data_IF_840775376632
#
_entry.id   IF_840775376632
#
_cell.length_a   1.000
_cell.length_b   1.000
_cell.length_c   1.000
_cell.angle_alpha   90.00
_cell.angle_beta   90.00
_cell.angle_gamma   90.00
#
_symmetry.space_group_name_H-M   'P 1'
#
loop_
_entity.id
_entity.type
_entity.pdbx_description
1 polymer ?
#
# COMPACT_ATOMS: atom_id res chain seq x y z
N UNK A 1 15.35 -22.02 -0.07
CA UNK A 1 16.56 -21.93 0.11
C UNK A 1 17.39 -21.22 -0.86
N UNK A 2 18.12 -19.94 -0.43
CA UNK A 2 18.63 -19.08 -1.44
C UNK A 2 20.12 -20.33 -1.53
N UNK A 3 20.72 -20.18 -2.83
CA UNK A 3 21.94 -21.24 -3.07
C UNK A 3 22.93 -20.20 -3.27
N UNK A 4 24.27 -20.63 -2.23
CA UNK A 4 25.06 -19.80 -1.72
C UNK A 4 25.94 -19.34 -3.44
N UNK A 5 25.82 -20.13 -4.61
CA UNK A 5 26.36 -19.59 -5.61
C UNK A 5 26.08 -18.40 -6.20
N UNK A 6 24.90 -18.20 -6.18
CA UNK A 6 23.55 -16.92 -6.47
C UNK A 6 24.18 -15.41 -6.00
N UNK A 7 24.45 -15.61 -4.63
CA UNK A 7 24.65 -14.75 -2.84
C UNK A 7 26.14 -14.51 -3.55
N UNK A 8 27.12 -15.06 -4.10
CA UNK A 8 28.19 -14.70 -4.38
C UNK A 8 28.41 -14.14 -5.59
N UNK A 9 27.49 -14.45 -6.24
CA UNK A 9 27.63 -13.63 -7.72
C UNK A 9 27.19 -12.21 -7.20
N UNK A 10 26.04 -11.92 -6.65
CA UNK A 10 25.31 -10.90 -6.71
C UNK A 10 25.95 -9.97 -5.12
N UNK A 11 26.67 -10.40 -4.99
CA UNK A 11 27.69 -9.81 -3.86
C UNK A 11 28.95 -9.17 -4.54
N UNK A 12 29.76 -9.80 -5.82
CA UNK A 12 30.43 -9.29 -6.73
C UNK A 12 30.32 -8.26 -7.46
N UNK A 13 28.81 -8.33 -7.74
CA UNK A 13 28.41 -7.04 -8.51
C UNK A 13 28.40 -6.05 -7.83
N UNK A 14 27.78 -6.21 -6.64
CA UNK A 14 27.75 -4.71 -5.82
C UNK A 14 28.87 -4.31 -5.37
N UNK A 15 30.22 -5.09 -5.40
CA UNK A 15 31.58 -4.63 -5.13
C UNK A 15 31.73 -3.83 -6.66
N UNK A 16 31.38 -4.31 -7.63
CA UNK A 16 31.91 -3.53 -9.11
C UNK A 16 30.82 -2.59 -9.40
N UNK A 17 29.78 -2.07 -8.15
CA UNK A 17 29.15 -1.23 -8.78
C UNK A 17 29.45 0.47 -8.20
N UNK A 18 30.08 -0.05 -6.99
CA UNK A 18 30.32 0.80 -5.54
C UNK A 18 31.08 2.77 -6.47
N UNK A 19 31.00 2.54 -7.61
CA UNK A 19 31.79 3.84 -7.87
C UNK A 19 30.99 4.95 -8.98
N UNK A 20 29.66 5.42 -8.63
CA UNK A 20 29.06 6.13 -9.00
C UNK A 20 28.15 6.82 -7.93
N UNK A 21 27.95 7.89 -7.19
CA UNK A 21 27.40 8.24 -6.85
C UNK A 21 27.54 7.43 -5.22
N UNK A 22 27.75 8.27 -4.11
CA UNK A 22 28.13 7.93 -2.17
C UNK A 22 26.89 7.81 -2.44
N UNK A 23 26.20 6.60 -1.86
CA UNK A 23 25.10 6.39 -1.18
C UNK A 23 25.04 7.49 0.29
N UNK A 24 24.30 7.83 0.67
CA UNK A 24 24.10 7.97 2.49
C UNK A 24 24.64 7.09 3.13
N UNK A 25 24.94 6.95 4.32
CA UNK A 25 24.86 6.19 5.47
C UNK A 25 23.85 5.66 5.74
N UNK A 26 23.37 4.26 6.33
CA UNK A 26 22.53 3.86 6.93
C UNK A 26 22.40 4.28 8.37
N UNK A 27 21.32 4.95 8.48
CA UNK A 27 21.47 5.03 9.91
C UNK A 27 20.68 4.45 11.12
N UNK A 28 21.13 3.94 11.75
CA UNK A 28 20.37 2.89 13.06
C UNK A 28 19.39 4.13 13.75
N UNK A 29 18.37 3.33 13.80
CA UNK A 29 17.20 3.70 14.38
C UNK A 29 17.20 3.13 15.22
N UNK A 30 17.18 1.89 15.57
CA UNK A 30 16.98 0.81 17.32
C UNK A 30 17.77 -0.24 17.31
N UNK A 31 17.76 -1.12 18.08
CA UNK A 31 18.47 -2.14 18.10
C UNK A 31 17.58 -2.98 19.13
N UNK A 32 17.57 -4.45 18.01
CA UNK A 32 16.65 -5.23 19.05
C UNK A 32 17.07 -5.37 20.68
N UNK A 33 16.65 -6.04 21.28
CA UNK A 33 17.40 -5.93 22.32
C UNK A 33 17.72 -7.71 22.77
N UNK A 34 18.61 -7.96 22.63
CA UNK A 34 19.37 -9.53 23.02
C UNK A 34 19.77 -9.65 21.81
N UNK A 35 20.58 -8.63 20.74
CA UNK A 35 20.87 -9.05 18.95
C UNK A 35 22.26 -8.85 19.27
N UNK A 36 23.18 -9.06 18.28
CA UNK A 36 24.22 -9.07 17.89
C UNK A 36 24.65 -7.55 17.77
N UNK A 37 23.70 -6.65 17.56
CA UNK A 37 23.98 -5.05 17.61
C UNK A 37 24.20 -4.46 18.85
N UNK A 38 23.45 -5.38 19.74
CA UNK A 38 23.14 -4.90 21.06
C UNK A 38 24.45 -5.61 21.93
N UNK A 39 24.92 -6.68 21.42
CA UNK A 39 26.28 -7.21 22.02
C UNK A 39 27.44 -6.05 21.29
N UNK A 40 27.45 -5.61 20.60
CA UNK A 40 28.34 -5.15 19.73
C UNK A 40 28.11 -3.24 20.26
N UNK A 41 27.44 -2.95 21.02
CA UNK A 41 27.23 -1.67 21.61
C UNK A 41 26.67 -0.77 20.44
N UNK A 42 25.99 -1.08 19.48
CA UNK A 42 25.46 -0.22 18.38
C UNK A 42 24.52 1.21 19.56
N UNK A 43 24.06 2.04 18.83
CA UNK A 43 23.73 2.89 19.62
C UNK A 43 22.38 3.55 18.40
N UNK A 44 20.91 4.25 18.49
CA UNK A 44 20.50 5.09 17.55
C UNK A 44 21.63 6.20 17.10
N UNK A 45 21.62 6.64 16.22
CA UNK A 45 21.88 7.55 15.35
C UNK A 45 23.27 6.89 14.73
N UNK A 46 23.95 5.97 15.09
CA UNK A 46 25.13 5.10 14.70
C UNK A 46 25.35 5.22 13.36
N UNK A 47 26.05 4.76 11.95
CA UNK A 47 25.87 5.07 10.71
C UNK A 47 26.71 3.60 10.38
N UNK A 48 26.04 2.67 9.69
CA UNK A 48 26.44 1.67 8.63
C UNK A 48 27.23 1.93 7.26
N UNK A 49 28.30 2.51 7.53
CA UNK A 49 29.03 2.78 6.35
C UNK A 49 29.51 1.73 5.52
N UNK A 50 30.17 0.40 5.34
CA UNK A 50 29.96 -0.57 5.20
C UNK A 50 30.04 -2.26 5.43
N UNK A 51 29.76 -3.33 4.33
CA UNK A 51 29.81 -4.55 5.46
C UNK A 51 30.62 -5.11 3.74
N UNK A 52 31.50 -6.27 4.55
CA UNK A 52 32.59 -6.57 3.75
C UNK A 52 33.18 -5.42 2.53
N UNK A 53 33.30 -4.33 2.89
CA UNK A 53 33.92 -3.15 2.10
C UNK A 53 32.84 -2.73 0.77
N UNK A 54 31.60 -3.62 1.24
CA UNK A 54 30.65 -2.99 0.30
C UNK A 54 29.31 -1.68 1.38
N UNK A 55 29.11 -0.50 0.29
CA UNK A 55 28.40 0.18 0.85
C UNK A 55 27.02 -0.33 0.42
N UNK A 56 26.03 -0.22 1.71
CA UNK A 56 24.90 -0.67 1.48
C UNK A 56 23.74 0.31 1.00
N UNK A 57 23.37 0.24 0.08
CA UNK A 57 22.45 1.10 -0.78
C UNK A 57 20.91 1.24 -0.15
N UNK A 58 20.55 -0.18 0.35
CA UNK A 58 18.94 0.53 0.92
C UNK A 58 19.52 -1.05 1.58
N UNK A 59 17.88 -1.45 2.38
CA UNK A 59 17.50 -2.79 3.21
C UNK A 59 17.72 -4.16 2.69
N UNK A 60 17.62 -4.04 1.17
CA UNK A 60 17.95 -4.88 0.47
C UNK A 60 19.65 -5.50 0.64
N UNK A 61 20.22 -4.02 0.00
CA UNK A 61 21.46 -4.66 0.07
C UNK A 61 22.14 -5.30 1.69
N UNK A 62 21.62 -4.18 2.38
CA UNK A 62 21.73 -4.66 3.91
C UNK A 62 21.57 -6.45 4.15
N UNK A 63 20.32 -6.92 4.30
CA UNK A 63 19.84 -7.83 4.17
C UNK A 63 20.78 -8.72 3.78
N UNK A 64 20.93 -8.76 2.03
CA UNK A 64 21.85 -9.70 1.48
C UNK A 64 23.07 -9.59 2.29
N UNK A 65 23.85 -8.47 1.98
CA UNK A 65 25.21 -8.34 3.10
C UNK A 65 25.44 -9.08 4.00
N UNK A 66 24.63 -8.85 5.42
CA UNK A 66 24.53 -9.57 6.13
C UNK A 66 24.02 -11.24 6.47
N UNK A 67 23.99 -11.78 5.22
CA UNK A 67 23.51 -13.56 5.25
C UNK A 67 25.09 -14.34 5.33
N UNK A 68 26.16 -13.63 5.05
CA UNK A 68 27.42 -14.13 5.01
C UNK A 68 27.63 -14.42 7.04
N UNK A 69 28.61 -15.59 6.97
CA UNK A 69 29.00 -15.57 8.15
C UNK A 69 29.93 -15.14 9.25
N UNK A 70 30.84 -14.53 7.45
CA UNK A 70 32.27 -14.13 8.58
C UNK A 70 31.77 -12.23 7.66
N UNK A 71 31.47 -11.17 8.98
CA UNK A 71 31.07 -9.44 8.60
C UNK A 71 32.37 -8.68 8.98
N UNK A 72 32.64 -7.95 8.04
CA UNK A 72 33.34 -6.97 8.41
C UNK A 72 32.67 -5.50 8.21
N UNK A 73 32.48 -5.14 9.57
CA UNK A 73 31.36 -3.48 9.29
C UNK A 73 32.55 -2.65 9.64
N UNK A 74 32.43 -1.38 8.61
CA UNK A 74 32.44 -0.09 9.44
C UNK A 74 31.38 0.65 9.61
N UNK A 75 31.44 1.12 10.76
CA UNK A 75 30.90 1.98 11.97
C UNK A 75 31.40 3.55 12.23
N UNK A 76 30.66 4.39 11.85
CA UNK A 76 30.75 5.93 12.32
C UNK A 76 30.11 6.09 13.57
N UNK A 77 30.13 6.08 14.78
CA UNK A 77 28.99 6.77 16.23
C UNK A 77 28.60 7.83 15.82
N UNK A 78 27.95 8.33 17.10
CA UNK A 78 26.91 10.13 16.79
C UNK A 78 28.23 10.69 16.92
N UNK A 79 29.33 11.34 17.50
CA UNK A 79 30.50 11.52 17.94
C UNK A 79 31.40 11.40 16.40
N UNK A 80 31.30 11.32 15.25
CA UNK A 80 32.00 10.84 14.16
C UNK A 80 33.27 9.64 14.18
N UNK A 81 33.37 9.42 15.13
CA UNK A 81 34.64 8.29 14.99
C UNK A 81 34.29 7.03 14.51
N UNK A 82 35.25 6.40 13.51
CA UNK A 82 34.34 5.12 13.01
C UNK A 82 35.78 4.22 13.49
N UNK A 83 34.43 3.16 13.62
CA UNK A 83 34.90 1.74 14.03
C UNK A 83 34.82 0.49 13.34
N UNK A 84 35.79 -0.19 13.17
CA UNK A 84 35.73 -1.60 12.21
C UNK A 84 35.70 -2.74 13.25
N UNK A 85 34.61 -3.41 13.09
CA UNK A 85 34.47 -4.71 13.89
C UNK A 85 34.38 -5.75 12.95
N UNK A 86 35.21 -6.64 13.07
CA UNK A 86 34.75 -8.32 12.68
C UNK A 86 34.26 -9.07 13.37
N UNK A 87 33.00 -10.08 13.47
CA UNK A 87 32.44 -11.09 13.93
C UNK A 87 32.11 -12.22 12.60
N UNK A 88 31.85 -13.20 13.76
CA UNK A 88 30.99 -14.64 12.97
C UNK A 88 30.27 -14.53 13.44
N UNK A 89 29.17 -15.61 13.08
CA UNK A 89 27.26 -15.14 12.97
C UNK A 89 27.21 -16.78 12.17
N UNK A 90 26.08 -17.62 12.40
CA UNK A 90 25.03 -17.90 11.45
C UNK A 90 24.49 -17.30 10.78
N UNK A 91 24.38 -17.34 9.28
CA UNK A 91 23.90 -17.52 8.41
C UNK A 91 22.62 -16.55 8.37
N UNK A 92 21.76 -17.41 9.21
CA UNK A 92 20.45 -16.83 9.93
C UNK A 92 20.22 -16.14 10.71
N UNK A 93 21.55 -15.44 11.51
CA UNK A 93 21.40 -14.68 13.03
C UNK A 93 21.26 -13.21 12.31
N UNK A 94 20.46 -12.98 12.72
CA UNK A 94 20.23 -10.86 12.59
C UNK A 94 21.03 -10.21 13.55
N UNK A 95 21.42 -9.32 12.70
CA UNK A 95 22.33 -7.90 13.48
C UNK A 95 21.26 -7.40 14.48
N UNK A 96 20.13 -7.27 14.21
CA UNK A 96 19.38 -7.07 14.93
C UNK A 96 19.31 -5.31 14.86
N UNK A 97 19.64 -4.78 13.69
CA UNK A 97 19.11 -3.01 13.43
C UNK A 97 17.88 -2.99 12.87
N UNK A 98 17.46 -1.54 12.95
CA UNK A 98 16.34 -1.43 12.55
C UNK A 98 16.90 0.36 11.87
N UNK A 99 16.72 0.83 10.79
CA UNK A 99 17.37 2.19 10.16
C UNK A 99 16.21 2.91 10.14
N UNK A 100 16.36 4.39 9.83
CA UNK A 100 15.42 5.59 9.68
C UNK A 100 14.93 5.36 8.24
N UNK A 101 15.40 5.56 7.40
CA UNK A 101 15.25 5.46 6.06
C UNK A 101 15.52 3.38 5.47
N UNK A 102 14.71 3.13 4.81
CA UNK A 102 14.73 2.41 3.47
C UNK A 102 15.55 1.99 2.34
N UNK A 103 15.85 3.19 2.05
CA UNK A 103 16.61 3.36 0.79
C UNK A 103 17.71 4.64 1.79
N UNK A 104 18.93 3.90 1.27
CA UNK A 104 19.91 5.13 1.86
C UNK A 104 20.88 5.86 0.60
N UNK A 105 20.48 5.77 -0.69
CA UNK A 105 20.92 6.39 -1.94
C UNK A 105 19.66 7.21 -2.02
N UNK A 106 18.66 7.35 -1.67
CA UNK A 106 17.18 8.61 -1.83
C UNK A 106 16.31 7.67 -2.65
N UNK A 107 14.93 8.13 -2.73
CA UNK A 107 13.87 7.98 -3.87
C UNK A 107 14.21 7.55 -5.24
N UNK A 108 14.09 6.75 -5.98
CA UNK A 108 13.22 6.89 -7.64
C UNK A 108 12.21 7.35 -7.90
N UNK A 109 12.24 8.47 -8.24
CA UNK A 109 10.87 9.34 -8.76
C UNK A 109 10.32 8.61 -9.85
N UNK A 110 9.46 8.68 -10.05
CA UNK A 110 8.22 8.40 -11.31
C UNK A 110 8.78 10.08 -12.30
N UNK A 111 8.71 9.64 -13.74
CA UNK A 111 8.99 10.17 -14.54
C UNK A 111 7.69 10.34 -15.41
N UNK A 112 6.55 9.66 -14.92
CA UNK A 112 5.43 9.67 -15.96
C UNK A 112 4.81 11.23 -15.71
N UNK A 113 3.75 11.33 -16.78
CA UNK A 113 2.81 12.51 -16.21
C UNK A 113 1.44 12.24 -16.09
N UNK A 114 1.11 11.17 -15.71
CA UNK A 114 -0.43 10.55 -16.02
C UNK A 114 -1.75 11.40 -15.59
N UNK A 115 -2.30 11.83 -16.73
CA UNK A 115 -3.42 12.89 -16.13
C UNK A 115 -4.56 11.91 -15.00
N UNK A 116 -3.91 10.56 -14.31
CA UNK A 116 -5.07 10.41 -13.02
C UNK A 116 -3.57 9.85 -12.30
N UNK A 117 -2.72 10.37 -12.42
CA UNK A 117 -2.07 10.36 -10.96
C UNK A 117 -3.16 11.60 -9.71
N UNK A 118 -3.07 10.85 -8.95
CA UNK A 118 -3.57 10.71 -7.35
C UNK A 118 -2.50 11.67 -6.90
N UNK A 119 -0.99 11.82 -6.91
CA UNK A 119 -0.03 12.39 -6.46
C UNK A 119 -0.58 14.27 -6.75
N UNK A 120 0.11 13.97 -8.73
CA UNK A 120 -0.31 15.66 -9.34
C UNK A 120 -1.88 16.34 -8.57
N UNK A 121 -2.48 15.18 -8.55
CA UNK A 121 -3.82 15.64 -7.74
C UNK A 121 -3.98 16.65 -6.64
N UNK A 122 -2.88 16.55 -5.48
CA UNK A 122 -2.45 17.22 -4.37
C UNK A 122 -2.40 18.69 -4.71
N UNK A 123 -3.44 19.19 -3.55
CA UNK A 123 -3.43 20.86 -3.27
C UNK A 123 -1.81 21.20 -2.69
N UNK A 124 -1.21 22.55 -3.33
CA UNK A 124 0.02 22.98 -2.77
C UNK A 124 0.11 22.92 -1.01
N UNK A 125 1.22 23.33 -0.89
CA UNK A 125 1.10 23.68 0.45
C UNK A 125 1.19 22.82 2.04
N UNK A 126 1.22 21.41 1.69
CA UNK A 126 1.30 20.43 2.56
C UNK A 126 2.69 19.78 2.41
N UNK A 127 2.95 19.11 3.63
CA UNK A 127 3.99 18.34 4.14
C UNK A 127 4.92 17.62 2.73
N UNK A 128 6.07 17.54 2.37
CA UNK A 128 6.48 17.17 1.24
C UNK A 128 6.26 15.85 0.75
N UNK A 129 6.11 14.72 2.08
CA UNK A 129 5.72 13.41 1.29
C UNK A 129 4.56 13.10 1.23
N UNK A 130 3.58 14.09 1.06
CA UNK A 130 2.63 13.81 0.24
C UNK A 130 2.69 14.02 -1.78
N UNK A 131 3.75 14.46 -1.91
CA UNK A 131 4.27 15.03 -3.28
C UNK A 131 5.14 14.11 -3.67
N UNK A 132 5.98 13.06 -2.98
CA UNK A 132 6.69 12.42 -3.51
C UNK A 132 5.89 11.23 -4.09
N UNK A 133 6.55 11.07 -5.81
CA UNK A 133 6.11 9.83 -6.48
C UNK A 133 7.32 8.87 -6.59
N UNK A 134 6.86 7.98 -5.68
CA UNK A 134 7.75 6.85 -6.40
C UNK A 134 7.39 6.24 -7.53
N UNK A 135 8.45 5.69 -7.93
CA UNK A 135 8.28 4.36 -9.15
C UNK A 135 9.74 3.58 -8.92
N UNK A 136 10.06 3.09 -7.50
CA UNK A 136 11.29 2.26 -7.22
C UNK A 136 11.10 1.26 -6.67
N UNK A 137 11.54 -0.28 -7.52
CA UNK A 137 11.27 -1.49 -7.42
C UNK A 137 12.14 -1.62 -6.06
N UNK A 138 12.90 -0.82 -5.12
CA UNK A 138 13.28 -1.49 -4.06
C UNK A 138 12.09 -1.13 -3.05
N UNK A 139 10.97 -0.19 -3.10
CA UNK A 139 10.02 -0.19 -2.80
C UNK A 139 8.90 -0.93 -2.95
N UNK A 140 8.98 -1.58 -4.00
CA UNK A 140 8.17 -2.71 -4.70
C UNK A 140 7.99 -4.08 -4.03
N UNK A 141 9.69 -3.83 -3.88
CA UNK A 141 9.96 -5.56 -3.40
C UNK A 141 9.59 -5.34 -2.04
N UNK A 142 10.20 -4.30 -0.89
CA UNK A 142 10.13 -4.39 0.32
C UNK A 142 8.70 -4.26 0.84
N UNK A 143 7.47 -3.49 0.17
CA UNK A 143 6.43 -2.77 0.87
C UNK A 143 5.31 -3.26 -0.18
N UNK A 144 5.71 -3.54 -1.50
CA UNK A 144 4.25 -3.79 -2.07
C UNK A 144 4.13 -2.16 -3.24
N UNK A 145 4.62 -1.25 -2.94
CA UNK A 145 4.28 -0.28 -3.66
C UNK A 145 4.61 -0.64 -5.44
N UNK A 146 3.64 0.31 -5.62
CA UNK A 146 3.32 -0.18 -7.07
C UNK A 146 4.36 1.15 -8.03
N UNK A 147 4.92 0.17 -8.84
CA UNK A 147 5.71 0.73 -9.81
C UNK A 147 5.47 1.03 -11.40
N UNK A 148 6.10 1.63 -12.27
CA UNK A 148 5.69 1.48 -13.75
C UNK A 148 6.54 0.92 -14.65
N UNK A 149 7.74 0.69 -14.32
CA UNK A 149 8.67 -0.09 -15.23
C UNK A 149 9.35 0.75 -16.05
N UNK A 150 9.17 2.07 -16.41
CA UNK A 150 9.45 2.82 -17.15
C UNK A 150 11.04 3.66 -16.67
N UNK A 151 11.25 3.66 -15.73
CA UNK A 151 12.49 4.61 -14.96
C UNK A 151 13.84 3.76 -14.94
N UNK A 152 13.69 2.51 -15.16
CA UNK A 152 14.26 1.47 -14.94
C UNK A 152 16.12 1.35 -15.94
N UNK A 153 16.80 1.04 -15.31
CA UNK A 153 18.36 1.06 -15.96
C UNK A 153 18.80 -0.40 -16.08
N UNK A 154 19.34 -0.51 -17.18
CA UNK A 154 20.07 -1.58 -17.12
C UNK A 154 21.15 -2.35 -15.74
N UNK A 155 20.94 -1.19 -14.79
CA UNK A 155 21.95 -2.11 -14.09
C UNK A 155 20.57 -2.52 -12.74
N UNK A 156 19.82 -1.83 -12.86
CA UNK A 156 18.27 -1.90 -12.42
C UNK A 156 17.86 -3.75 -12.81
N UNK A 157 17.61 -3.87 -13.79
CA UNK A 157 17.27 -4.95 -14.26
C UNK A 157 18.10 -6.20 -14.39
N UNK A 158 19.97 -6.08 -14.24
CA UNK A 158 20.93 -6.43 -13.63
C UNK A 158 20.30 -6.94 -11.70
N UNK A 159 20.30 -6.14 -10.99
CA UNK A 159 19.85 -6.10 -9.58
C UNK A 159 19.01 -7.04 -9.35
N UNK A 160 17.92 -6.47 -9.98
CA UNK A 160 16.53 -7.41 -10.19
C UNK A 160 16.39 -9.22 -10.34
N UNK A 161 17.28 -9.52 -11.16
CA UNK A 161 17.32 -10.68 -11.44
C UNK A 161 18.56 -11.13 -10.99
N UNK A 162 19.87 -10.69 -10.43
CA UNK A 162 20.73 -11.16 -9.54
C UNK A 162 20.70 -11.91 -8.15
N UNK A 163 20.08 -10.25 -7.43
CA UNK A 163 19.07 -10.97 -5.93
C UNK A 163 17.53 -10.80 -6.20
N UNK A 164 17.07 -11.79 -7.37
CA UNK A 164 15.86 -12.27 -7.49
C UNK A 164 14.54 -11.51 -6.84
N UNK A 165 14.93 -10.44 -7.44
CA UNK A 165 13.83 -9.24 -6.34
C UNK A 165 12.28 -9.68 -6.86
N UNK A 166 11.55 -10.60 -6.36
CA UNK A 166 10.25 -10.98 -6.99
C UNK A 166 9.36 -11.68 -5.77
N UNK A 167 7.92 -11.16 -5.65
CA UNK A 167 7.29 -10.68 -6.61
C UNK A 167 7.59 -8.88 -6.82
N UNK A 168 7.29 -8.33 -7.73
CA UNK A 168 6.78 -7.01 -8.01
C UNK A 168 5.70 -6.81 -8.02
N UNK A 169 5.18 -5.27 -8.04
CA UNK A 169 4.12 -4.89 -8.00
C UNK A 169 3.98 -3.59 -9.05
N UNK A 170 3.33 -3.76 -10.41
CA UNK A 170 3.33 -3.03 -11.71
C UNK A 170 2.22 -2.31 -11.68
N UNK A 171 2.52 -0.91 -12.13
CA UNK A 171 1.33 -0.27 -12.87
C UNK A 171 1.29 -0.42 -14.20
N UNK A 172 0.16 -1.09 -14.55
CA UNK A 172 0.12 -1.60 -15.85
C UNK A 172 -1.02 -1.14 -16.67
N UNK A 173 -2.29 -0.70 -16.13
CA UNK A 173 -3.01 0.19 -16.57
C UNK A 173 -3.71 -0.62 -18.18
N UNK A 174 -2.48 -0.80 -19.10
CA UNK A 174 -3.03 -1.11 -20.38
C UNK A 174 -2.14 -2.06 -21.08
N UNK A 175 -1.96 -3.14 -21.90
CA UNK A 175 -1.21 -3.48 -22.24
C UNK A 175 -0.71 -3.46 -24.01
N UNK A 176 -1.78 -2.97 -24.64
CA UNK A 176 -1.58 -1.87 -25.84
C UNK A 176 -0.64 -0.83 -25.82
N UNK A 177 0.58 -1.19 -26.09
CA UNK A 177 1.78 -0.14 -26.49
C UNK A 177 1.33 1.30 -26.02
N UNK A 178 0.61 1.56 -27.47
CA UNK A 178 0.27 3.23 -27.67
C UNK A 178 -0.88 3.60 -26.85
N UNK A 179 -1.71 2.49 -26.07
CA UNK A 179 -2.61 2.95 -25.30
C UNK A 179 -1.92 3.00 -24.14
N UNK A 180 -1.08 2.47 -23.34
CA UNK A 180 -0.14 2.37 -21.92
C UNK A 180 0.90 3.71 -22.42
N UNK A 181 1.75 4.18 -23.57
CA UNK A 181 2.10 5.41 -23.83
C UNK A 181 1.59 6.40 -23.32
N UNK A 182 0.23 6.17 -24.28
CA UNK A 182 -0.52 8.13 -23.92
C UNK A 182 -1.16 7.90 -22.52
N UNK A 183 -1.69 6.71 -21.53
CA UNK A 183 -1.93 6.94 -20.35
C UNK A 183 -0.68 7.11 -19.30
N UNK A 184 0.54 6.86 -19.41
CA UNK A 184 1.57 7.52 -18.68
C UNK A 184 1.98 8.46 -19.51
N UNK A 185 2.11 8.74 -20.42
CA UNK A 185 2.64 10.18 -21.28
C UNK A 185 4.27 9.86 -21.27
N UNK A 186 4.63 8.78 -21.44
CA UNK A 186 6.02 7.92 -21.68
C UNK A 186 6.06 7.18 -22.56
N UNK A 187 6.51 7.11 -23.83
CA UNK A 187 6.76 6.35 -24.75
C UNK A 187 7.37 4.39 -24.52
N UNK A 188 7.96 4.79 -23.14
CA UNK A 188 8.80 3.52 -22.28
C UNK A 188 7.45 2.89 -22.27
N UNK A 189 6.71 3.23 -21.43
CA UNK A 189 5.64 2.66 -21.09
C UNK A 189 4.56 1.18 -21.75
N UNK A 190 5.54 1.72 -23.65
CA UNK A 190 4.78 0.87 -24.40
C UNK A 190 5.59 -0.29 -24.33
N UNK A 191 6.57 -0.40 -23.15
CA UNK A 191 7.63 -1.71 -23.55
C UNK A 191 7.13 -2.89 -22.38
N UNK A 192 5.87 -2.51 -22.02
CA UNK A 192 5.17 -3.69 -20.98
C UNK A 192 5.65 -5.05 -21.24
N UNK A 193 4.88 -5.21 -22.77
CA UNK A 193 4.82 -7.08 -22.70
C UNK A 193 5.95 -7.73 -23.27
N UNK A 194 7.26 -6.62 -23.41
CA UNK A 194 8.86 -7.13 -23.79
C UNK A 194 9.04 -7.71 -22.71
N UNK A 195 8.79 -6.57 -20.89
CA UNK A 195 9.47 -6.98 -19.97
C UNK A 195 8.54 -8.01 -19.37
N UNK A 196 7.22 -8.13 -19.18
CA UNK A 196 6.63 -9.41 -19.16
C UNK A 196 7.64 -10.43 -19.04
N UNK A 197 8.10 -10.76 -21.02
CA UNK A 197 8.51 -11.66 -21.05
C UNK A 197 9.99 -12.03 -20.75
N UNK A 198 10.60 -10.87 -20.51
CA UNK A 198 11.61 -10.52 -19.59
C UNK A 198 11.71 -11.24 -18.46
N UNK A 199 10.57 -11.24 -17.60
CA UNK A 199 10.56 -11.81 -16.01
C UNK A 199 10.31 -13.09 -16.67
N UNK A 200 9.63 -13.50 -17.44
CA UNK A 200 9.07 -14.84 -17.45
C UNK A 200 10.50 -15.78 -17.94
N UNK A 201 11.14 -15.11 -18.62
CA UNK A 201 13.20 -16.11 -18.73
C UNK A 201 12.90 -15.77 -18.16
N UNK A 202 13.10 -15.17 -16.71
CA UNK A 202 13.89 -15.79 -15.40
C UNK A 202 12.97 -16.21 -14.28
N UNK A 203 12.22 -16.61 -14.34
CA UNK A 203 11.26 -16.89 -13.31
C UNK A 203 11.39 -16.60 -12.02
N UNK A 204 10.51 -15.17 -12.92
CA UNK A 204 10.54 -13.74 -11.61
C UNK A 204 9.05 -13.33 -11.85
N UNK A 205 8.10 -12.76 -10.58
CA UNK A 205 6.83 -12.81 -10.57
C UNK A 205 6.77 -11.51 -10.50
N UNK A 206 5.35 -11.13 -10.92
CA UNK A 206 4.63 -9.76 -10.53
C UNK A 206 2.93 -9.71 -10.15
N UNK A 207 2.87 -8.96 -9.33
CA UNK A 207 1.01 -8.36 -9.12
C UNK A 207 1.07 -7.14 -9.81
N UNK A 208 0.05 -7.30 -10.33
CA UNK A 208 -0.68 -5.86 -11.96
C UNK A 208 -1.71 -5.60 -11.04
N UNK A 209 -1.88 -3.94 -12.16
CA UNK A 209 -2.40 -3.00 -11.02
C UNK A 209 -3.26 -2.41 -12.50
N UNK A 210 -4.17 -2.22 -12.47
CA UNK A 210 -5.17 -1.72 -13.76
C UNK A 210 -5.93 -0.69 -13.13
N UNK A 211 -5.57 0.67 -12.88
CA UNK A 211 -6.65 1.86 -12.91
C UNK A 211 -7.49 1.93 -14.11
N UNK A 212 -8.80 2.26 -13.92
CA UNK A 212 -9.28 2.44 -15.31
C UNK A 212 -10.39 3.78 -15.26
N UNK A 213 -9.76 4.37 -15.98
CA UNK A 213 -10.71 5.53 -16.93
C UNK A 213 -11.17 5.00 -17.56
N UNK A 214 -12.54 5.71 -17.27
CA UNK A 214 -14.17 5.30 -18.35
C UNK A 214 -13.56 6.50 -19.94
N UNK A 215 -14.07 5.29 -20.89
CA UNK A 215 -13.39 5.92 -22.46
C UNK A 215 -11.97 5.86 -22.62
N UNK A 216 -11.30 5.79 -21.91
CA UNK A 216 -9.87 5.55 -22.07
C UNK A 216 -9.59 4.17 -22.27
N UNK A 217 -9.13 3.32 -21.21
CA UNK A 217 -8.96 2.08 -21.06
C UNK A 217 -10.07 1.14 -20.46
N UNK A 218 -10.85 0.78 -20.02
CA UNK A 218 -12.34 0.24 -20.31
C UNK A 218 -13.15 -0.28 -21.23
N UNK A 219 -13.74 -0.86 -21.47
CA UNK A 219 -14.81 -2.01 -22.22
C UNK A 219 -13.46 -2.53 -22.81
N UNK A 220 -13.19 -2.77 -24.39
CA UNK A 220 -12.45 -3.43 -25.08
C UNK A 220 -11.06 -3.55 -24.75
N UNK A 221 -10.65 -2.21 -24.05
CA UNK A 221 -9.24 -1.89 -23.86
C UNK A 221 -8.92 -3.05 -22.67
N UNK A 222 -9.44 -2.77 -22.00
CA UNK A 222 -9.52 -3.73 -20.62
C UNK A 222 -9.63 -5.57 -20.59
N UNK A 223 -10.50 -5.93 -21.82
CA UNK A 223 -10.77 -7.28 -22.11
C UNK A 223 -9.44 -7.68 -22.82
N UNK A 224 -8.87 -6.83 -23.37
CA UNK A 224 -7.76 -6.87 -24.38
C UNK A 224 -6.76 -7.29 -23.04
N UNK A 225 -6.30 -6.19 -22.34
CA UNK A 225 -5.44 -5.73 -21.13
C UNK A 225 -5.54 -7.31 -20.29
N UNK A 226 -6.74 -7.87 -19.63
CA UNK A 226 -6.82 -8.92 -19.01
C UNK A 226 -6.53 -10.26 -19.38
N UNK A 227 -6.80 -9.92 -20.67
CA UNK A 227 -6.25 -11.59 -21.75
C UNK A 227 -4.79 -11.70 -21.81
N UNK A 228 -4.42 -10.61 -22.16
CA UNK A 228 -3.00 -10.46 -22.44
C UNK A 228 -2.75 -11.21 -21.12
N UNK A 229 -2.68 -10.33 -20.09
CA UNK A 229 -1.94 -10.60 -18.47
C UNK A 229 -2.55 -11.99 -18.64
N UNK A 230 -3.22 -12.59 -18.07
CA UNK A 230 -4.29 -14.26 -18.28
C UNK A 230 -2.81 -14.55 -18.91
N UNK A 231 -2.36 -14.70 -20.41
CA UNK A 231 -1.14 -14.99 -20.80
C UNK A 231 -0.24 -15.67 -20.13
N UNK A 232 0.31 -14.70 -19.64
CA UNK A 232 1.32 -14.90 -18.78
C UNK A 232 1.24 -14.79 -16.79
N UNK A 233 -0.04 -15.59 -16.66
CA UNK A 233 -0.55 -16.05 -15.46
C UNK A 233 -0.45 -17.63 -15.51
N UNK A 234 -0.42 -18.56 -16.90
CA UNK A 234 -0.48 -19.81 -16.97
C UNK A 234 1.18 -20.58 -16.99
N UNK A 235 0.91 -21.71 -16.64
CA UNK A 235 2.17 -22.81 -16.46
C UNK A 235 2.43 -22.76 -15.29
N UNK A 236 3.28 -23.92 -14.87
CA UNK A 236 3.83 -23.95 -13.51
C UNK A 236 4.52 -23.00 -12.58
N UNK A 237 4.93 -21.69 -13.22
CA UNK A 237 5.94 -20.82 -12.85
C UNK A 237 5.28 -19.60 -13.51
N UNK A 238 4.12 -18.86 -13.05
CA UNK A 238 3.20 -18.11 -13.46
C UNK A 238 4.11 -16.52 -13.47
N UNK A 239 4.16 -15.80 -14.40
CA UNK A 239 4.53 -14.29 -14.45
C UNK A 239 3.87 -13.20 -13.63
N UNK A 240 2.77 -13.12 -13.91
CA UNK A 240 1.42 -12.22 -13.52
C UNK A 240 0.86 -13.42 -12.43
N UNK A 241 0.54 -12.90 -10.98
CA UNK A 241 0.45 -13.82 -10.09
C UNK A 241 -1.33 -13.16 -9.74
N UNK A 242 -1.13 -12.35 -10.00
CA UNK A 242 -2.88 -11.59 -9.49
C UNK A 242 -2.87 -9.99 -10.65
N UNK A 243 -4.35 -9.57 -10.92
CA UNK A 243 -4.56 -8.42 -11.09
C UNK A 243 -5.28 -7.45 -10.41
N UNK A 244 -5.08 -6.28 -9.88
CA UNK A 244 -5.96 -5.76 -9.23
C UNK A 244 -6.80 -4.76 -10.26
N UNK A 245 -8.21 -4.78 -9.99
CA UNK A 245 -8.79 -3.18 -11.43
C UNK A 245 -9.38 -2.59 -9.58
N UNK A 246 -9.02 -1.23 -10.02
CA UNK A 246 -9.20 0.13 -8.98
C UNK A 246 -9.72 1.03 -9.81
N UNK A 247 -10.94 1.99 -9.25
CA UNK A 247 -11.29 2.76 -10.07
C UNK A 247 -10.42 3.96 -10.17
N UNK A 248 -10.68 5.11 -10.99
CA UNK A 248 -9.89 6.56 -10.92
C UNK A 248 -10.19 7.06 -9.87
N UNK A 249 -9.11 7.57 -9.03
CA UNK A 249 -9.75 8.71 -8.29
C UNK A 249 -9.32 9.71 -8.52
N UNK A 250 -10.21 10.97 -8.23
CA UNK A 250 -10.67 12.30 -8.94
C UNK A 250 -10.43 12.91 -7.67
N UNK A 251 -10.28 14.42 -8.01
CA UNK A 251 -10.09 15.47 -6.74
C UNK A 251 -10.34 16.76 -7.60
N UNK A 252 -10.89 18.10 -7.02
CA UNK A 252 -11.42 19.09 -7.33
C UNK A 252 -9.86 19.76 -7.58
N UNK A 253 -8.79 19.44 -7.44
CA UNK A 253 -7.70 20.07 -7.42
C UNK A 253 -7.06 19.82 -9.00
N UNK A 254 -7.78 18.52 -9.48
CA UNK A 254 -6.74 18.28 -10.86
C UNK A 254 -7.15 19.35 -11.85
N UNK A 255 -6.57 19.20 -13.22
CA UNK A 255 -6.78 20.47 -14.20
C UNK A 255 -8.45 20.18 -14.67
N UNK A 256 -9.04 21.20 -14.97
CA UNK A 256 -10.65 21.26 -15.50
C UNK A 256 -10.68 20.69 -16.50
N UNK A 257 -9.59 20.34 -17.63
CA UNK A 257 -9.68 19.57 -19.06
C UNK A 257 -8.60 18.49 -19.49
N UNK A 258 -8.59 17.79 -18.36
CA UNK A 258 -7.83 16.41 -18.19
C UNK A 258 -8.54 15.43 -18.80
N UNK A 259 -9.43 15.55 -19.88
CA UNK A 259 -10.22 14.96 -20.05
C UNK A 259 -11.37 13.67 -19.57
N UNK A 260 -10.44 13.64 -17.94
CA UNK A 260 -10.96 12.47 -17.15
C UNK A 260 -12.68 12.42 -16.83
N UNK A 261 -13.24 11.62 -16.80
CA UNK A 261 -14.66 11.42 -16.48
C UNK A 261 -14.32 10.20 -14.56
N UNK A 262 -15.20 10.97 -13.95
CA UNK A 262 -15.74 10.27 -12.43
C UNK A 262 -16.31 8.86 -12.88
N UNK A 263 -16.11 7.94 -12.05
CA UNK A 263 -17.13 6.37 -12.29
C UNK A 263 -18.16 6.98 -11.58
N UNK A 264 -19.51 6.64 -12.22
CA UNK A 264 -20.38 6.56 -11.96
C UNK A 264 -21.05 5.32 -11.94
N UNK A 265 -22.57 5.23 -11.27
CA UNK A 265 -23.41 3.77 -10.16
C UNK A 265 -23.01 3.12 -11.96
N UNK A 266 -23.21 3.25 -13.04
CA UNK A 266 -23.76 2.73 -14.23
C UNK A 266 -22.30 2.41 -15.09
N UNK A 267 -21.41 3.27 -15.01
CA UNK A 267 -19.98 2.51 -15.56
C UNK A 267 -19.14 1.51 -14.53
N UNK A 268 -19.72 1.67 -13.28
CA UNK A 268 -19.29 0.89 -12.20
C UNK A 268 -20.00 -0.95 -12.71
N UNK A 269 -21.43 -0.48 -12.34
CA UNK A 269 -21.51 -2.02 -12.79
C UNK A 269 -21.50 -2.71 -14.21
N UNK A 270 -21.08 -1.93 -15.08
CA UNK A 270 -20.79 -2.50 -16.26
C UNK A 270 -19.45 -2.94 -16.08
N UNK A 271 -18.22 -2.41 -15.72
CA UNK A 271 -17.25 -3.05 -15.69
C UNK A 271 -17.23 -4.12 -14.40
N UNK A 272 -18.25 -4.52 -13.70
CA UNK A 272 -18.51 -5.76 -12.54
C UNK A 272 -18.98 -6.23 -13.44
N UNK A 273 -20.04 -6.26 -14.05
CA UNK A 273 -20.21 -7.62 -15.22
C UNK A 273 -19.29 -8.11 -16.23
N UNK A 274 -18.48 -6.91 -17.08
CA UNK A 274 -17.52 -7.64 -17.71
C UNK A 274 -16.38 -8.34 -17.05
N UNK A 275 -15.93 -7.93 -15.99
CA UNK A 275 -14.72 -8.72 -15.23
C UNK A 275 -15.28 -9.93 -14.99
N UNK A 276 -16.07 -9.85 -14.20
CA UNK A 276 -17.42 -11.52 -13.65
C UNK A 276 -17.14 -12.46 -14.63
N UNK A 277 -17.93 -11.77 -15.77
CA UNK A 277 -17.39 -12.56 -17.06
C UNK A 277 -16.14 -13.43 -17.57
N UNK A 278 -15.12 -12.57 -17.20
CA UNK A 278 -13.67 -13.23 -17.55
C UNK A 278 -13.63 -13.98 -16.62
N UNK A 279 -13.45 -13.45 -15.57
CA UNK A 279 -13.29 -14.55 -14.09
C UNK A 279 -13.41 -16.14 -14.37
N UNK A 280 -14.74 -16.30 -15.00
CA UNK A 280 -15.38 -17.42 -15.20
C UNK A 280 -14.75 -17.76 -16.11
N UNK A 281 -13.81 -17.72 -17.21
CA UNK A 281 -12.86 -17.97 -18.01
C UNK A 281 -11.91 -18.79 -17.70
N UNK A 282 -11.50 -17.39 -16.66
CA UNK A 282 -10.00 -17.61 -15.77
C UNK A 282 -10.06 -18.82 -14.75
N UNK A 283 -10.71 -18.55 -14.11
CA UNK A 283 -11.09 -19.92 -13.34
C UNK A 283 -10.80 -21.21 -14.08
N UNK A 284 -11.78 -21.27 -15.35
CA UNK A 284 -11.73 -22.21 -15.85
C UNK A 284 -9.68 -22.71 -16.69
N UNK A 285 -9.66 -21.63 -17.10
CA UNK A 285 -8.12 -21.86 -17.69
C UNK A 285 -6.77 -21.83 -16.91
N UNK A 286 -6.86 -21.55 -15.80
CA UNK A 286 -5.64 -20.45 -14.23
C UNK A 286 -6.01 -21.47 -13.95
N UNK A 287 -7.58 -21.92 -13.20
CA UNK A 287 -7.31 -22.15 -11.95
C UNK A 287 -7.98 -21.67 -10.32
N UNK A 288 -7.89 -19.79 -11.48
CA UNK A 288 -8.08 -18.86 -10.39
C UNK A 288 -8.95 -17.44 -11.03
N UNK A 289 -9.72 -17.10 -9.92
CA UNK A 289 -10.12 -15.50 -10.70
C UNK A 289 -9.29 -15.08 -11.09
N UNK A 290 -8.10 -14.61 -10.62
CA UNK A 290 -6.73 -14.25 -11.63
C UNK A 290 -6.81 -12.61 -11.11
N UNK A 291 -8.02 -11.87 -11.93
CA UNK A 291 -8.21 -10.52 -11.88
C UNK A 291 -9.39 -10.44 -10.86
N UNK A 292 -8.89 -9.07 -10.08
CA UNK A 292 -10.37 -8.79 -8.82
C UNK A 292 -10.59 -7.16 -8.93
N UNK A 293 -11.99 -6.98 -9.12
CA UNK A 293 -11.89 -5.69 -8.63
C UNK A 293 -12.09 -5.68 -7.01
N UNK A 294 -11.42 -4.06 -6.82
CA UNK A 294 -11.70 -3.49 -5.48
C UNK A 294 -13.01 -3.06 -5.43
N UNK A 295 -13.40 -3.39 -3.93
CA UNK A 295 -14.71 -3.67 -3.04
C UNK A 295 -15.29 -1.97 -3.47
N UNK A 296 -14.72 -0.77 -3.29
CA UNK A 296 -14.86 0.18 -4.32
C UNK A 296 -16.05 0.28 -5.37
N UNK A 297 -15.64 -0.23 -6.32
CA UNK A 297 -16.56 -0.81 -7.20
C UNK A 297 -17.96 -1.17 -7.00
N UNK A 298 -17.66 -2.64 -6.26
CA UNK A 298 -19.31 -2.68 -5.82
C UNK A 298 -20.47 -1.76 -5.42
N UNK A 299 -19.47 -0.60 -4.18
CA UNK A 299 -20.68 0.30 -3.59
C UNK A 299 -20.12 1.13 -4.40
N UNK A 300 -19.79 1.51 -5.51
CA UNK A 300 -20.04 2.52 -6.18
C UNK A 300 -21.51 2.59 -6.92
N UNK A 301 -21.59 0.56 -7.63
CA UNK A 301 -22.37 0.35 -8.16
C UNK A 301 -23.65 -0.01 -7.32
N UNK A 302 -23.51 0.10 -5.86
CA UNK A 302 -25.24 -0.44 -4.98
C UNK A 302 -25.21 -1.68 -4.79
N UNK A 303 -23.85 -2.59 -5.52
CA UNK A 303 -24.25 -3.89 -5.61
C UNK A 303 -23.04 -4.27 -3.99
N UNK A 304 -24.03 -5.92 -3.62
CA UNK A 304 -23.28 -6.60 -2.72
C UNK A 304 -22.16 -6.92 -3.00
N UNK A 305 -21.16 -6.70 -2.01
CA UNK A 305 -19.61 -7.37 -1.78
C UNK A 305 -19.71 -8.81 -1.92
N UNK A 306 -18.84 -9.30 -2.94
CA UNK A 306 -19.23 -10.76 -3.15
C UNK A 306 -18.25 -11.39 -2.12
N UNK A 307 -18.78 -12.67 -1.88
CA UNK A 307 -18.24 -13.79 -1.06
C UNK A 307 -16.97 -13.89 -0.26
N UNK A 308 -16.50 -14.39 0.59
CA UNK A 308 -14.96 -14.07 0.94
C UNK A 308 -14.47 -15.24 -0.21
N UNK A 309 -14.81 -15.99 -0.36
CA UNK A 309 -14.65 -17.65 -1.13
C UNK A 309 -14.27 -16.52 -2.74
N UNK A 310 -14.77 -15.70 -3.04
CA UNK A 310 -14.46 -15.01 -4.57
C UNK A 310 -13.10 -14.11 -4.72
N UNK A 311 -12.55 -14.07 -3.50
CA UNK A 311 -11.36 -12.97 -3.13
C UNK A 311 -9.87 -14.13 -2.89
N UNK A 312 -10.22 -15.50 -2.82
CA UNK A 312 -9.33 -16.47 -2.77
C UNK A 312 -8.52 -15.88 -1.34
N UNK A 313 -7.11 -16.12 -1.34
CA UNK A 313 -6.74 -15.53 -0.74
C UNK A 313 -6.16 -14.08 -0.20
N UNK A 314 -6.95 -13.16 -0.94
CA UNK A 314 -7.17 -11.99 -0.80
C UNK A 314 -5.45 -11.46 -1.74
N UNK A 315 -5.02 -11.62 -2.78
CA UNK A 315 -3.79 -11.43 -2.82
C UNK A 315 -3.44 -9.90 -3.18
N UNK A 316 -4.64 -9.08 -3.55
CA UNK A 316 -4.72 -7.50 -3.64
C UNK A 316 -5.45 -6.99 -2.55
N UNK A 317 -5.02 -6.93 -0.61
CA UNK A 317 -6.16 -6.55 -0.09
C UNK A 317 -5.58 -4.73 -0.16
N UNK A 318 -4.20 -4.79 -0.42
CA UNK A 318 -3.87 -3.43 -0.15
C UNK A 318 -4.12 -2.26 -1.24
N UNK A 319 -4.94 -2.71 -2.14
CA UNK A 319 -5.40 -2.09 -3.44
C UNK A 319 -7.13 -1.93 -3.22
N UNK A 320 -8.03 -2.69 -1.77
CA UNK A 320 -9.10 -2.45 -1.36
C UNK A 320 -9.60 -3.99 -1.86
N UNK A 321 -9.28 -4.96 -2.71
CA UNK A 321 -9.42 -6.02 -3.11
C UNK A 321 -10.46 -6.91 -1.66
N UNK A 322 -11.44 -7.00 -1.63
CA UNK A 322 -12.12 -7.66 -0.57
C UNK A 322 -11.11 -7.23 1.11
N UNK A 323 -10.78 -6.04 0.73
CA UNK A 323 -10.65 -5.27 2.36
C UNK A 323 -11.70 -5.15 3.25
N UNK A 324 -12.99 -4.81 2.55
CA UNK A 324 -13.97 -4.42 3.38
C UNK A 324 -14.94 -5.78 3.95
N UNK A 325 -14.94 -6.74 2.45
CA UNK A 325 -15.44 -7.85 3.26
C UNK A 325 -15.10 -8.59 4.21
N UNK A 326 -13.54 -8.66 4.60
CA UNK A 326 -12.26 -9.08 5.56
C UNK A 326 -12.77 -8.18 7.09
N UNK A 327 -12.93 -7.04 7.10
CA UNK A 327 -13.44 -6.28 8.02
C UNK A 327 -14.56 -6.65 8.39
N UNK A 328 -16.16 -6.63 7.53
CA UNK A 328 -17.14 -6.91 7.87
C UNK A 328 -17.08 -8.61 8.86
N UNK A 329 -16.42 -9.33 8.29
CA UNK A 329 -16.22 -10.52 8.52
C UNK A 329 -15.24 -10.64 9.87
N UNK A 330 -14.37 -9.75 10.80
CA UNK A 330 -13.76 -9.21 11.62
C UNK A 330 -15.28 -8.88 12.52
N UNK A 331 -15.87 -7.89 11.64
CA UNK A 331 -17.11 -7.37 13.26
C UNK A 331 -17.77 -8.29 13.21
N UNK A 332 -17.87 -9.25 12.15
CA UNK A 332 -18.79 -10.73 12.82
C UNK A 332 -18.57 -11.13 13.85
N UNK A 333 -17.24 -11.39 13.99
CA UNK A 333 -16.77 -12.39 14.33
C UNK A 333 -16.19 -11.39 16.19
N UNK A 334 -15.88 -10.13 16.33
CA UNK A 334 -16.35 -9.50 17.00
C UNK A 334 -17.05 -9.20 17.79
N UNK A 335 -18.37 -8.59 17.33
CA UNK A 335 -19.56 -8.82 17.76
C UNK A 335 -20.65 -10.17 18.17
N UNK A 336 -19.76 -11.44 17.97
CA UNK A 336 -20.54 -12.58 18.03
C UNK A 336 -20.76 -12.97 19.91
N UNK A 337 -20.04 -12.52 20.34
CA UNK A 337 -20.07 -12.41 21.91
C UNK A 337 -20.09 -11.22 22.69
N UNK A 338 -20.81 -10.33 22.28
CA UNK A 338 -21.58 -8.76 22.83
C UNK A 338 -22.21 -9.24 24.61
N UNK A 339 -22.05 -8.57 25.04
CA UNK A 339 -22.58 -8.60 26.59
C UNK A 339 -23.97 -7.87 26.23
N UNK A 340 -25.22 -8.41 26.77
CA UNK A 340 -26.47 -7.75 27.42
C UNK A 340 -26.35 -6.30 27.19
N UNK A 341 -25.95 -6.29 27.96
CA UNK A 341 -25.57 -4.71 28.78
C UNK A 341 -24.61 -4.16 29.62
N UNK A 342 -24.45 -3.41 28.86
CA UNK A 342 -22.74 -2.50 29.98
C UNK A 342 -23.27 -1.73 30.88
N UNK A 343 -22.22 -1.97 32.00
CA UNK A 343 -22.04 -0.71 33.35
C UNK A 343 -23.09 0.20 33.38
N UNK A 344 -22.17 1.09 32.21
CA UNK A 344 -22.76 2.80 32.31
C UNK A 344 -23.65 3.02 31.32
N UNK A 345 -24.56 3.57 31.19
CA UNK A 345 -24.70 3.76 29.77
C UNK A 345 -23.91 5.42 28.94
N UNK A 346 -23.79 4.26 27.46
CA UNK A 346 -22.80 4.95 26.59
C UNK A 346 -23.39 5.69 25.47
N UNK A 347 -22.83 6.76 25.09
CA UNK A 347 -23.35 7.03 23.74
C UNK A 347 -21.91 7.43 22.87
N UNK A 348 -21.25 6.79 21.74
CA UNK A 348 -20.28 7.07 21.36
C UNK A 348 -20.18 7.61 19.67
N UNK A 349 -19.58 7.89 18.71
CA UNK A 349 -19.96 8.21 17.51
C UNK A 349 -18.25 6.89 16.74
N UNK A 350 -18.90 6.87 15.45
CA UNK A 350 -18.28 6.06 14.64
C UNK A 350 -17.80 6.92 13.10
N UNK A 351 -16.53 7.43 12.56
CA UNK A 351 -16.72 8.27 11.88
C UNK A 351 -16.40 7.61 10.26
N UNK A 352 -16.83 7.55 9.22
CA UNK A 352 -16.38 6.87 7.93
C UNK A 352 -16.76 7.39 6.70
N UNK A 353 -15.80 7.14 5.93
CA UNK A 353 -16.20 7.80 4.60
C UNK A 353 -17.81 7.40 3.75
N UNK A 354 -17.71 8.10 3.37
CA UNK A 354 -19.55 7.95 2.64
C UNK A 354 -19.58 6.91 1.94
N UNK A 355 -19.10 6.39 1.15
CA UNK A 355 -18.88 5.25 0.27
C UNK A 355 -18.93 3.88 1.23
N UNK A 356 -18.45 3.82 2.43
CA UNK A 356 -18.64 2.30 2.83
C UNK A 356 -19.41 2.75 3.70
N UNK A 357 -20.53 3.72 4.36
CA UNK A 357 -21.19 3.85 5.54
C UNK A 357 -22.16 2.71 5.44
N UNK A 358 -22.93 2.41 4.50
CA UNK A 358 -23.89 1.75 4.00
C UNK A 358 -23.62 0.15 4.62
N UNK A 359 -22.72 -0.37 4.10
CA UNK A 359 -21.86 -1.29 4.19
C UNK A 359 -22.05 -2.07 5.65
N UNK A 360 -21.46 -0.80 6.45
CA UNK A 360 -21.24 -0.91 8.01
C UNK A 360 -22.49 -0.75 8.89
N UNK A 361 -23.50 -0.40 8.22
CA UNK A 361 -24.76 -0.06 8.95
C UNK A 361 -25.16 -1.43 9.95
N UNK A 362 -25.23 -2.28 9.46
CA UNK A 362 -25.37 -3.43 10.29
C UNK A 362 -24.18 -4.10 11.41
N UNK A 363 -23.20 -3.86 11.33
CA UNK A 363 -22.53 -3.70 12.25
C UNK A 363 -22.32 -2.65 13.26
N UNK A 364 -23.09 -1.97 12.90
CA UNK A 364 -23.67 -0.31 13.99
C UNK A 364 -25.05 -0.73 14.67
N UNK A 365 -25.98 -1.42 13.97
CA UNK A 365 -26.77 -2.00 14.48
C UNK A 365 -26.70 -3.22 15.42
N UNK A 366 -25.60 -3.64 15.04
CA UNK A 366 -25.72 -5.58 16.33
C UNK A 366 -24.84 -4.69 17.14
N UNK A 367 -24.11 -3.79 17.11
CA UNK A 367 -23.48 -3.12 18.67
C UNK A 367 -24.53 -2.31 19.49
N UNK A 368 -25.72 -1.53 18.51
CA UNK A 368 -27.02 -0.95 19.15
C UNK A 368 -27.81 -2.43 19.66
N UNK A 369 -27.44 -3.51 19.87
CA UNK A 369 -28.32 -4.42 20.12
C UNK A 369 -28.05 -4.70 21.84
N UNK A 370 -26.77 -3.90 22.56
CA UNK A 370 -26.47 -4.03 23.83
C UNK A 370 -27.09 -3.35 24.40
N UNK A 371 -27.90 -2.90 25.70
CA UNK A 371 -28.47 -2.50 26.23
C UNK A 371 -27.52 -1.60 27.06
N UNK A 372 -27.85 -0.08 27.19
CA UNK A 372 -27.20 1.21 27.56
C UNK A 372 -26.33 1.79 26.71
N UNK A 373 -26.14 1.21 25.44
CA UNK A 373 -24.93 1.45 24.51
C UNK A 373 -25.69 1.88 23.31
N UNK A 374 -25.23 3.38 22.90
CA UNK A 374 -25.55 4.14 21.72
C UNK A 374 -24.65 4.21 20.69
N UNK A 375 -24.60 3.71 19.68
CA UNK A 375 -23.40 3.68 18.56
C UNK A 375 -23.57 4.39 17.25
N UNK A 376 -23.42 6.02 17.38
CA UNK A 376 -23.87 6.63 15.68
C UNK A 376 -22.62 6.52 14.95
N UNK A 377 -23.07 6.27 13.89
CA UNK A 377 -22.09 5.91 12.45
C UNK A 377 -22.55 7.28 11.85
N UNK A 378 -21.27 7.81 11.26
CA UNK A 378 -21.09 9.01 10.42
C UNK A 378 -20.54 8.57 9.22
N UNK A 379 -21.18 8.46 7.81
CA UNK A 379 -20.70 8.77 6.62
C UNK A 379 -20.67 9.80 6.12
N UNK A 380 -19.37 10.29 6.05
CA UNK A 380 -19.22 12.17 5.68
C UNK A 380 -18.28 11.98 4.39
N UNK A 381 -18.76 12.94 3.10
CA UNK A 381 -18.13 12.77 2.10
C UNK A 381 -17.16 13.80 2.45
N UNK A 382 -16.18 13.90 1.43
CA UNK A 382 -14.83 14.84 1.58
C UNK A 382 -15.38 16.13 0.69
N UNK A 383 -15.63 17.14 1.14
CA UNK A 383 -15.39 18.55 0.72
C UNK A 383 -14.22 19.03 0.15
N UNK A 384 -12.98 18.53 0.94
CA UNK A 384 -11.72 18.89 0.86
C UNK A 384 -10.70 18.03 -0.72
N UNK A 385 -11.26 17.00 -0.64
CA UNK A 385 -11.24 16.60 -2.19
C UNK A 385 -12.18 16.94 -3.03
N UNK A 386 -13.46 16.79 -2.62
CA UNK A 386 -14.66 17.60 -3.87
C UNK A 386 -15.18 16.13 -4.04
N UNK A 387 -15.05 15.45 -3.37
CA UNK A 387 -16.03 13.74 -3.32
C UNK A 387 -17.11 13.62 -2.24
N UNK A 388 -17.76 13.29 -3.22
CA UNK A 388 -19.18 13.13 -2.19
C UNK A 388 -19.07 11.08 -1.85
N UNK A 389 -18.90 10.64 -2.85
CA UNK A 389 -18.45 9.20 -2.42
C UNK A 389 -17.20 8.96 -2.23
N UNK A 390 -16.56 8.71 -1.04
CA UNK A 390 -14.89 8.77 -0.65
C UNK A 390 -14.76 7.57 0.67
N UNK A 391 -13.44 7.05 0.08
CA UNK A 391 -13.36 6.12 0.90
C UNK A 391 -12.78 6.61 2.60
N UNK A 392 -12.63 5.68 3.30
CA UNK A 392 -12.59 6.30 5.06
C UNK A 392 -10.73 6.98 5.05
N UNK A 393 -10.13 6.18 4.68
CA UNK A 393 -8.60 6.86 4.70
C UNK A 393 -7.89 8.22 3.89
N UNK A 394 -8.96 8.93 3.15
CA UNK A 394 -8.99 9.58 2.49
C UNK A 394 -9.91 11.05 3.50
N UNK A 395 -10.53 10.72 4.00
CA UNK A 395 -11.02 11.95 4.84
C UNK A 395 -10.21 12.78 5.93
N UNK A 396 -10.12 14.29 5.68
CA UNK A 396 -9.29 15.38 6.36
C UNK A 396 -9.79 15.79 7.52
N UNK A 397 -8.68 16.37 8.11
CA UNK A 397 -9.44 16.77 9.49
C UNK A 397 -10.43 18.13 9.24
N UNK A 398 -9.90 18.46 8.13
CA UNK A 398 -11.16 19.91 7.62
C UNK A 398 -12.07 18.72 7.45
N UNK A 399 -12.61 17.96 6.58
CA UNK A 399 -13.74 17.03 6.41
C UNK A 399 -14.59 16.78 7.83
N UNK A 400 -13.96 16.25 8.89
CA UNK A 400 -14.16 15.99 10.37
C UNK A 400 -15.27 17.14 10.95
N UNK A 401 -14.29 18.09 10.60
CA UNK A 401 -14.81 19.48 11.51
C UNK A 401 -15.89 19.82 10.75
N UNK A 402 -16.08 20.22 9.41
CA UNK A 402 -17.12 20.56 8.51
C UNK A 402 -18.40 19.23 8.85
N UNK A 403 -18.20 18.07 7.93
CA UNK A 403 -18.92 17.41 8.57
C UNK A 403 -20.30 16.80 10.29
N UNK A 404 -18.84 17.09 11.40
CA UNK A 404 -19.58 16.61 12.45
C UNK A 404 -19.79 17.66 13.11
N UNK A 405 -19.58 18.90 12.51
CA UNK A 405 -20.53 20.49 13.36
C UNK A 405 -21.99 20.34 13.71
N UNK A 406 -22.05 20.69 14.53
CA UNK A 406 -23.25 20.74 15.45
C UNK A 406 -24.19 19.45 15.30
N UNK A 407 -23.13 18.12 15.13
CA UNK A 407 -23.80 16.93 15.55
C UNK A 407 -23.89 16.66 16.30
N UNK A 408 -24.57 15.76 17.58
CA UNK A 408 -24.28 14.99 18.63
C UNK A 408 -23.67 13.95 18.78
N UNK A 409 -22.25 14.04 19.12
CA UNK A 409 -21.03 13.36 18.65
C UNK A 409 -20.78 12.17 20.01
N UNK A 410 -22.26 12.56 21.17
CA UNK A 410 -21.82 11.54 22.31
C UNK A 410 -20.52 11.95 23.20
N UNK A 411 -20.15 10.69 23.88
CA UNK A 411 -19.06 10.94 24.82
C UNK A 411 -17.64 10.61 24.05
N UNK A 412 -17.57 10.18 22.99
CA UNK A 412 -16.60 9.83 22.01
C UNK A 412 -16.55 9.62 20.89
N UNK A 413 -15.41 10.21 20.28
CA UNK A 413 -15.49 9.71 18.98
C UNK A 413 -14.33 9.01 18.25
N UNK A 414 -15.30 7.31 17.94
CA UNK A 414 -14.18 6.43 16.95
C UNK A 414 -13.70 7.04 15.53
N UNK A 415 -12.05 7.01 15.76
CA UNK A 415 -11.27 7.51 14.16
C UNK A 415 -10.87 6.35 13.58
N UNK A 416 -10.90 5.67 12.41
CA UNK A 416 -10.57 4.50 11.86
C UNK A 416 -8.57 5.18 11.96
N UNK A 417 -7.36 4.28 12.24
CA UNK A 417 -6.32 4.51 12.32
C UNK A 417 -5.86 4.77 10.38
N UNK A 418 -6.71 4.34 9.53
CA UNK A 418 -6.19 4.49 8.15
C UNK A 418 -6.61 6.02 7.80
N UNK A 419 -7.23 6.93 8.50
CA UNK A 419 -7.28 8.58 8.29
C UNK A 419 -6.03 9.48 8.55
N UNK A 420 -5.02 8.08 9.31
CA UNK A 420 -3.79 8.96 10.14
C UNK A 420 -2.70 8.67 9.05
N UNK A 421 -1.49 9.68 9.11
CA UNK A 421 -0.36 8.73 8.85
C UNK A 421 -0.05 8.11 9.36
N UNK A 422 1.22 6.84 9.23
CA UNK A 422 1.19 5.65 9.71
C UNK A 422 2.31 6.27 10.91
N UNK A 423 2.08 5.62 11.89
CA UNK A 423 3.11 6.08 13.11
C UNK A 423 3.10 7.49 13.06
N UNK A 424 2.38 8.64 13.02
CA UNK A 424 2.41 9.95 13.24
C UNK A 424 0.39 9.88 13.28
N UNK A 425 0.29 11.06 14.68
CA UNK A 425 -1.15 11.62 14.62
C UNK A 425 -1.69 12.39 13.70
N UNK A 426 -1.53 12.53 12.00
CA UNK A 426 -1.69 14.21 11.54
C UNK A 426 -2.62 13.17 10.49
N UNK A 427 -3.03 13.78 9.77
CA UNK A 427 -4.16 13.84 8.54
C UNK A 427 -3.49 14.45 7.42
N UNK A 428 -4.24 14.03 6.39
CA UNK A 428 -3.78 14.59 5.01
C UNK A 428 -3.72 15.56 5.02
N UNK A 429 -4.57 16.60 5.17
CA UNK A 429 -4.52 18.21 5.43
C UNK A 429 -3.86 18.60 6.28
N UNK A 430 -2.30 17.71 7.42
CA UNK A 430 -1.89 18.28 7.80
C UNK A 430 -2.55 18.92 9.33
N UNK A 431 -3.84 18.68 9.59
CA UNK A 431 -4.15 19.41 10.78
C UNK A 431 -3.91 17.88 11.86
N UNK A 432 -3.22 17.81 13.33
CA UNK A 432 -3.15 17.17 13.83
C UNK A 432 -4.44 16.71 15.09
N UNK A 433 -4.17 15.48 15.18
CA UNK A 433 -5.15 14.74 15.82
C UNK A 433 -5.67 15.37 17.28
N UNK A 434 -4.64 16.49 17.85
CA UNK A 434 -4.97 17.19 18.84
C UNK A 434 -5.69 18.42 18.55
N UNK A 435 -5.30 18.73 17.32
CA UNK A 435 -6.33 20.42 17.49
C UNK A 435 -7.56 19.31 16.51
N UNK A 436 -7.98 18.64 16.03
CA UNK A 436 -9.18 18.02 15.74
C UNK A 436 -9.85 18.20 17.38
N UNK A 437 -9.30 17.53 18.01
CA UNK A 437 -9.64 17.10 19.08
C UNK A 437 -10.43 18.33 20.35
N UNK A 438 -9.11 19.51 20.17
CA UNK A 438 -9.54 20.74 20.93
C UNK A 438 -10.72 21.29 20.11
N UNK A 439 -10.83 21.43 18.40
CA UNK A 439 -11.75 21.99 17.63
C UNK A 439 -13.37 21.07 17.68
N UNK A 440 -13.27 19.43 17.65
CA UNK A 440 -14.75 19.18 18.22
C UNK A 440 -15.05 19.05 19.70
N UNK A 441 -14.26 19.78 20.41
CA UNK A 441 -14.30 19.19 22.26
C UNK A 441 -15.35 18.16 22.50
N UNK A 442 -14.59 16.69 21.84
CA UNK A 442 -15.02 15.76 22.58
C UNK A 442 -13.80 14.62 22.47
N UNK A 443 -13.36 13.97 23.03
CA UNK A 443 -12.74 12.56 23.21
C UNK A 443 -12.52 11.69 21.61
N UNK A 444 -11.12 11.92 21.53
CA UNK A 444 -11.29 10.75 20.22
C UNK A 444 -10.18 9.90 20.54
N UNK A 445 -10.91 8.27 20.14
CA UNK A 445 -10.40 7.36 20.44
C UNK A 445 -10.03 6.69 18.85
N UNK A 446 -8.50 6.77 18.30
CA UNK A 446 -8.15 6.05 16.88
C UNK A 446 -8.26 4.33 17.48
N UNK A 447 -8.92 4.15 16.44
CA UNK A 447 -9.11 2.55 16.64
C UNK A 447 -8.96 1.73 15.35
N UNK A 448 -7.87 0.55 15.76
CA UNK A 448 -7.25 -0.35 14.43
C UNK A 448 -7.95 -1.52 14.15
N UNK A 449 -9.74 -1.72 13.56
CA UNK A 449 -9.82 -3.00 13.25
C UNK A 449 -11.16 -3.41 14.13
N UNK A 450 -11.28 -4.13 13.63
CA UNK A 450 -12.90 -4.57 14.40
C UNK A 450 -13.24 -4.89 16.26
N UNK A 451 -11.69 -5.49 16.46
CA UNK A 451 -12.02 -5.94 18.02
C UNK A 451 -12.00 -4.69 18.84
N UNK A 452 -10.79 -3.55 18.13
CA UNK A 452 -10.87 -2.42 18.87
C UNK A 452 -11.91 -1.51 18.99
N UNK A 453 -12.44 -1.49 17.45
CA UNK A 453 -14.06 -1.07 17.69
C UNK A 453 -14.76 -1.01 18.61
N UNK A 454 -14.79 -2.51 18.58
CA UNK A 454 -15.95 -3.11 19.78
C UNK A 454 -15.30 -2.91 20.98
N UNK A 455 -14.34 -3.45 21.31
CA UNK A 455 -13.77 -2.63 22.87
C UNK A 455 -13.95 -1.30 23.08
N UNK A 456 -13.47 -0.60 22.02
CA UNK A 456 -13.96 1.07 22.39
C UNK A 456 -15.36 1.41 22.95
N UNK A 457 -16.20 0.49 22.21
CA UNK A 457 -17.85 0.65 21.90
C UNK A 457 -18.35 0.93 23.55
N UNK A 458 -17.93 -0.66 23.92
CA UNK A 458 -18.35 -1.37 25.27
C UNK A 458 -17.04 -1.06 26.36
N UNK A 459 -16.56 -0.92 26.45
CA UNK A 459 -15.38 -0.55 27.70
C UNK A 459 -15.52 0.96 28.02
N UNK A 460 -15.80 0.89 29.85
CA UNK A 460 -16.13 2.36 30.24
C UNK A 460 -15.24 3.48 30.01
#
# INVERSE_FOLDING_TARGET
>A
MWNKSSVDVAVSELKKESTASFPKPAVVKSIAPGSIGEELGFEPGDQLLKINGVRPRDLIDYRFLTVEEELHLEIMDSAGTIHYVDLEKEADDSLGLTFTEALFDGLRQCNNQCPFCFIDQQPPGHRDSLYLKDDDYRLSFLYGSYLTLTNLKDSDWKRIESQRLSPLYVSVHATQPELRAQLLHNSRAGLLMQQLDWFAQRNLQIHAQVVICPGLNDGKALDNTLQDLAIHAKGDWPVVLSTAIVPVGLTRFRPQNDGLIPIDTKCARQVIAQVELLQKKFKKTIGSNFAWLSDEWYLIAQKPLPARSAYEDLPQQENGVGSIRAFLENMDIATANLPSKIQKPKKCSWVVGRLVEKALIAASNKLNEVEGLTLHIFGLPSAYWGQDQVVTGLLTGADLIEGLKNKDLGEQLLLPSVMLKHGEDVFLDDMSLKELCETLQVPIRIVHGADDIVAAAIED
#
